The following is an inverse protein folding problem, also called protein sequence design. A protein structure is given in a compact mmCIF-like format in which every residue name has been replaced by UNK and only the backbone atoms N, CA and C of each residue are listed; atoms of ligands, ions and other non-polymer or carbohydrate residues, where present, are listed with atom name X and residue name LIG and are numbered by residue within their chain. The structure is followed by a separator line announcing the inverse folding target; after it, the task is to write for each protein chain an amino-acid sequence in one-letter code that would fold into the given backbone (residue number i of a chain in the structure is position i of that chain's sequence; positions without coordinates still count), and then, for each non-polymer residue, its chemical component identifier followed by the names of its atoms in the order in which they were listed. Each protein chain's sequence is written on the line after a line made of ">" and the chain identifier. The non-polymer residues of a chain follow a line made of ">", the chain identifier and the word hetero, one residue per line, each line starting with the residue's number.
data_IF_443331105395
#
_entry.id   IF_443331105395
#
_cell.length_a   1.000
_cell.length_b   1.000
_cell.length_c   1.000
_cell.angle_alpha   90.00
_cell.angle_beta   90.00
_cell.angle_gamma   90.00
#
_symmetry.space_group_name_H-M   'P 1'
#
loop_
_entity.id
_entity.type
_entity.pdbx_description
1 polymer ?
#
# COMPACT_ATOMS: atom_id res chain seq x y z
N UNK A 1 5.23 5.32 10.72
CA UNK A 1 3.50 5.65 10.78
C UNK A 1 3.03 4.55 10.40
N UNK A 2 1.62 4.44 11.11
CA UNK A 2 0.90 3.90 9.81
C UNK A 2 0.60 4.87 8.81
N UNK A 3 0.54 4.48 7.32
CA UNK A 3 0.74 5.62 6.56
C UNK A 3 0.29 5.08 5.07
N UNK A 4 -0.43 5.91 4.29
CA UNK A 4 -1.09 5.95 3.32
C UNK A 4 -0.37 5.47 2.15
N UNK A 5 -1.36 3.95 1.46
CA UNK A 5 -0.31 3.93 0.44
C UNK A 5 -1.36 3.89 -0.85
N UNK A 6 -1.11 3.79 -1.84
CA UNK A 6 -1.29 3.53 -3.23
C UNK A 6 -1.11 2.51 -3.48
N UNK A 7 -2.55 1.85 -4.22
CA UNK A 7 -2.94 0.97 -5.19
C UNK A 7 -2.73 1.33 -6.56
N UNK A 8 -2.20 1.23 -7.49
CA UNK A 8 -2.04 2.00 -8.86
C UNK A 8 -2.07 0.81 -10.05
N UNK A 9 -3.06 1.14 -10.54
CA UNK A 9 -3.21 0.83 -11.67
C UNK A 9 -1.59 0.96 -12.68
N UNK A 10 -1.23 0.37 -13.72
CA UNK A 10 0.40 0.39 -14.62
C UNK A 10 -0.30 1.09 -15.89
N UNK A 11 -1.20 0.20 -16.55
CA UNK A 11 -1.54 0.52 -18.07
C UNK A 11 -2.59 1.92 -18.08
N UNK A 12 -2.52 2.41 -18.75
CA UNK A 12 -3.26 4.15 -19.24
C UNK A 12 -3.37 4.49 -18.02
N UNK A 13 -2.95 4.10 -16.40
CA UNK A 13 -3.09 5.27 -15.26
C UNK A 13 -1.90 5.50 -14.86
N UNK A 14 -1.11 5.10 -14.53
CA UNK A 14 0.47 5.75 -14.05
C UNK A 14 1.02 5.60 -15.63
N UNK A 15 1.06 4.73 -16.29
CA UNK A 15 1.57 5.05 -18.29
C UNK A 15 0.69 5.18 -18.85
N UNK A 16 0.80 6.65 -19.39
CA UNK A 16 -0.07 6.93 -20.32
C UNK A 16 0.70 7.02 -21.65
N UNK A 17 0.44 6.15 -22.86
CA UNK A 17 1.21 6.38 -23.65
C UNK A 17 2.62 5.89 -23.52
N UNK A 18 3.14 5.43 -22.33
CA UNK A 18 4.31 5.01 -22.47
C UNK A 18 4.98 6.39 -21.39
N UNK A 19 3.98 6.84 -21.32
CA UNK A 19 4.57 8.50 -20.59
C UNK A 19 4.70 8.08 -18.95
N UNK A 20 4.82 9.14 -18.02
CA UNK A 20 4.29 8.89 -16.71
C UNK A 20 3.33 9.39 -16.47
N UNK A 21 1.90 9.22 -15.75
CA UNK A 21 0.86 10.03 -15.22
C UNK A 21 1.76 11.32 -13.87
N UNK A 22 2.35 12.45 -14.92
CA UNK A 22 3.28 13.79 -13.70
C UNK A 22 1.85 13.98 -12.87
N UNK A 23 1.12 14.24 -13.46
CA UNK A 23 -0.05 14.72 -12.68
C UNK A 23 -0.55 14.07 -11.15
N UNK A 24 -0.96 12.95 -11.51
CA UNK A 24 -1.07 11.94 -10.46
C UNK A 24 -0.09 11.38 -9.91
N UNK A 25 1.03 11.65 -9.50
CA UNK A 25 2.34 10.79 -9.35
C UNK A 25 2.76 12.50 -8.35
N UNK A 26 2.58 13.48 -8.76
CA UNK A 26 3.08 14.81 -8.08
C UNK A 26 1.84 14.87 -7.18
N UNK A 27 0.94 14.70 -7.75
CA UNK A 27 -0.12 14.96 -6.74
C UNK A 27 -0.40 13.97 -5.25
N UNK A 28 -0.02 12.64 -5.33
CA UNK A 28 0.44 11.77 -4.48
C UNK A 28 1.91 11.85 -3.76
N UNK A 29 3.05 12.75 -4.34
CA UNK A 29 4.06 13.02 -3.80
C UNK A 29 3.86 14.63 -2.28
N UNK A 30 2.99 15.51 -3.86
CA UNK A 30 3.00 16.69 -2.65
C UNK A 30 2.04 16.54 -1.59
N UNK A 31 1.10 15.50 -1.54
CA UNK A 31 0.53 15.35 -0.58
C UNK A 31 1.13 13.91 0.65
N UNK A 32 2.33 13.70 0.23
CA UNK A 32 3.30 12.93 1.45
C UNK A 32 3.08 11.40 0.88
N UNK A 33 2.03 11.20 0.13
CA UNK A 33 1.59 9.41 -0.15
C UNK A 33 2.60 9.34 -0.84
N UNK A 34 3.61 8.05 -0.59
CA UNK A 34 4.89 7.86 -1.12
C UNK A 34 5.15 6.30 -1.33
N UNK A 35 4.67 5.72 -0.71
CA UNK A 35 4.10 4.11 -0.74
C UNK A 35 3.33 3.58 -1.64
N UNK A 36 3.77 2.77 -2.61
CA UNK A 36 3.14 2.38 -3.71
C UNK A 36 3.14 0.53 -3.95
N UNK A 37 1.82 0.46 -4.40
CA UNK A 37 1.71 -0.90 -5.18
C UNK A 37 1.45 -0.90 -5.97
N UNK A 38 2.23 -1.88 -6.92
CA UNK A 38 1.78 -1.92 -8.63
C UNK A 38 0.73 -2.75 -8.62
N UNK A 39 -0.91 -1.96 -8.95
CA UNK A 39 -1.69 -3.20 -8.95
C UNK A 39 -2.50 -3.47 -10.53
N UNK A 40 -1.73 -4.20 -10.64
CA UNK A 40 -2.14 -4.33 -12.29
C UNK A 40 -2.64 -5.78 -12.87
N UNK A 41 -3.69 -5.46 -13.88
CA UNK A 41 -4.11 -7.24 -14.39
C UNK A 41 -3.56 -7.87 -15.37
N UNK A 42 -1.98 -7.92 -15.41
CA UNK A 42 -0.83 -8.44 -16.04
C UNK A 42 -0.92 -9.97 -15.73
N UNK A 43 -0.17 -10.31 -17.06
CA UNK A 43 0.20 -11.71 -16.78
C UNK A 43 1.61 -12.18 -17.17
N UNK A 44 2.64 -13.11 -17.12
CA UNK A 44 3.81 -12.95 -16.93
C UNK A 44 4.74 -13.19 -18.57
N UNK A 45 4.21 -12.18 -19.18
CA UNK A 45 5.20 -12.31 -20.54
C UNK A 45 6.07 -11.48 -20.37
N UNK A 46 7.58 -11.74 -21.22
CA UNK A 46 9.09 -11.20 -20.64
C UNK A 46 8.74 -9.98 -20.75
N UNK A 47 8.07 -9.16 -22.35
CA UNK A 47 8.27 -7.57 -22.09
C UNK A 47 7.75 -7.04 -20.96
N UNK A 48 6.73 -7.80 -20.20
CA UNK A 48 6.03 -6.91 -19.32
C UNK A 48 6.98 -7.11 -18.06
N UNK A 49 7.30 -8.00 -17.37
CA UNK A 49 8.27 -8.19 -16.26
C UNK A 49 9.12 -7.35 -16.82
N UNK A 50 9.97 -6.63 -17.89
CA UNK A 50 11.26 -6.32 -18.13
C UNK A 50 10.63 -4.52 -17.53
N UNK A 51 9.62 -4.61 -18.57
CA UNK A 51 8.86 -2.81 -18.43
C UNK A 51 8.43 -2.40 -17.26
N UNK A 52 7.71 -3.50 -16.80
CA UNK A 52 7.38 -3.38 -15.10
C UNK A 52 9.01 -3.24 -14.15
N UNK A 53 9.83 -3.94 -14.38
CA UNK A 53 10.79 -3.50 -13.69
C UNK A 53 11.90 -2.29 -14.02
N UNK A 54 11.68 -1.56 -15.20
CA UNK A 54 12.23 -0.35 -15.43
C UNK A 54 11.19 0.46 -15.07
N UNK A 55 9.61 0.15 -15.01
CA UNK A 55 8.98 1.53 -14.42
C UNK A 55 8.99 1.51 -12.26
N UNK A 56 9.50 0.44 -12.17
CA UNK A 56 9.84 0.13 -10.90
C UNK A 56 10.98 1.34 -10.36
N UNK A 57 11.94 0.79 -11.37
CA UNK A 57 13.41 2.17 -10.93
C UNK A 57 12.77 3.50 -11.08
N UNK A 58 11.97 3.55 -12.39
CA UNK A 58 11.81 5.01 -12.31
C UNK A 58 10.99 5.79 -11.42
N UNK A 59 9.88 4.97 -10.66
CA UNK A 59 9.14 5.64 -9.53
C UNK A 59 10.22 5.76 -8.53
N UNK A 60 11.12 4.65 -7.97
CA UNK A 60 11.37 4.85 -7.19
C UNK A 60 12.98 6.09 -7.10
N UNK A 61 13.31 6.23 -8.18
CA UNK A 61 13.92 7.38 -8.92
C UNK A 61 13.56 8.70 -9.03
N UNK A 62 12.14 8.68 -8.16
CA UNK A 62 11.07 9.89 -8.12
C UNK A 62 10.89 10.41 -6.89
N UNK A 63 11.33 9.05 -5.91
CA UNK A 63 11.35 9.61 -4.95
C UNK A 63 9.88 8.48 -4.22
N UNK A 64 9.46 7.77 -4.60
CA UNK A 64 8.04 6.88 -4.07
C UNK A 64 9.19 5.56 -3.56
N UNK A 65 8.47 4.71 -2.44
CA UNK A 65 8.72 3.39 -1.98
C UNK A 65 7.90 2.50 -3.05
N UNK A 66 8.33 1.63 -4.17
CA UNK A 66 7.62 0.53 -4.53
C UNK A 66 7.64 -0.81 -4.30
N UNK A 67 6.45 -0.88 -3.32
CA UNK A 67 6.56 -2.34 -1.53
C UNK A 67 6.56 -3.58 -2.93
N UNK A 68 5.88 -3.53 -4.15
CA UNK A 68 5.96 -4.81 -5.22
C UNK A 68 4.41 -4.17 -6.12
N UNK A 69 4.68 -5.62 -7.11
CA UNK A 69 3.46 -5.92 -8.21
C UNK A 69 2.44 -6.55 -7.76
N UNK A 70 1.06 -6.54 -7.50
CA UNK A 70 0.44 -7.22 -7.00
C UNK A 70 -1.05 -7.54 -8.13
N UNK A 71 -1.41 -8.76 -8.36
CA UNK A 71 -1.56 -8.96 -9.84
C UNK A 71 -2.74 -9.94 -9.48
N UNK A 72 -3.92 -10.69 -10.14
CA UNK A 72 -4.86 -11.16 -10.32
C UNK A 72 -4.38 -13.10 -10.35
N UNK A 73 -3.20 -13.01 -10.73
CA UNK A 73 -2.13 -14.42 -10.06
C UNK A 73 -2.20 -14.77 -8.86
N UNK A 74 -2.11 -13.84 -8.27
CA UNK A 74 -1.78 -14.27 -6.42
C UNK A 74 -2.88 -14.63 -6.32
N UNK A 75 -4.51 -14.42 -6.64
CA UNK A 75 -5.24 -14.87 -5.80
C UNK A 75 -5.27 -16.63 -5.97
N UNK A 76 -4.41 -17.38 -7.41
CA UNK A 76 -4.53 -18.47 -7.11
C UNK A 76 -3.43 -19.26 -7.28
N UNK A 77 -1.96 -18.70 -7.25
CA UNK A 77 -0.67 -18.50 -6.90
C UNK A 77 0.08 -19.58 -5.84
N UNK A 78 0.73 -20.39 -6.11
CA UNK A 78 1.20 -20.96 -4.83
C UNK A 78 3.30 -20.94 -5.08
N UNK A 79 3.48 -20.24 -4.47
CA UNK A 79 5.10 -19.71 -4.27
C UNK A 79 5.84 -21.18 -4.42
N UNK A 80 6.75 -21.31 -5.60
CA UNK A 80 7.44 -22.86 -5.60
C UNK A 80 8.61 -22.18 -5.00
N UNK A 81 9.42 -22.89 -4.48
CA UNK A 81 11.38 -22.73 -3.92
C UNK A 81 12.07 -23.29 -5.03
N UNK A 82 11.74 -24.34 -5.83
CA UNK A 82 12.48 -25.34 -6.18
C UNK A 82 12.57 -25.28 -7.89
N UNK A 83 13.09 -25.51 -8.58
CA UNK A 83 13.32 -24.84 -10.09
C UNK A 83 12.94 -26.30 -10.80
N UNK A 84 12.71 -27.49 -10.15
CA UNK A 84 12.30 -29.24 -10.26
C UNK A 84 10.42 -28.86 -10.11
N UNK A 85 10.30 -28.21 -9.38
CA UNK A 85 8.72 -28.04 -9.09
C UNK A 85 8.03 -26.89 -9.66
N UNK A 86 9.01 -26.06 -9.97
CA UNK A 86 8.62 -24.68 -11.22
C UNK A 86 8.34 -25.75 -12.60
N UNK A 87 9.18 -26.83 -13.07
CA UNK A 87 8.85 -27.02 -14.21
C UNK A 87 7.82 -28.27 -14.45
N UNK A 88 7.54 -29.09 -13.46
CA UNK A 88 6.46 -30.07 -13.04
C UNK A 88 5.26 -28.99 -13.71
N UNK A 89 4.87 -27.94 -12.53
CA UNK A 89 3.58 -27.04 -12.54
C UNK A 89 3.52 -26.33 -14.04
N UNK A 90 4.76 -25.70 -14.18
CA UNK A 90 4.45 -25.20 -15.64
C UNK A 90 4.06 -26.31 -16.95
N UNK A 91 4.66 -26.88 -16.94
CA UNK A 91 4.59 -28.62 -17.82
C UNK A 91 2.87 -28.82 -17.36
N UNK A 92 2.60 -28.58 -16.41
CA UNK A 92 1.09 -28.72 -15.60
C UNK A 92 -0.04 -27.65 -16.81
N UNK A 93 0.44 -26.79 -16.51
CA UNK A 93 -0.12 -25.60 -17.16
C UNK A 93 -0.35 -25.81 -18.22
N UNK A 94 0.67 -26.04 -19.01
CA UNK A 94 0.66 -26.36 -20.71
C UNK A 94 0.05 -27.15 -21.27
N UNK A 95 0.08 -28.45 -20.32
CA UNK A 95 -1.24 -29.71 -20.65
C UNK A 95 -2.37 -28.94 -20.66
N UNK A 96 -2.83 -28.15 -19.34
CA UNK A 96 -4.56 -27.70 -19.18
C UNK A 96 -4.52 -26.53 -20.23
N UNK A 97 -3.77 -25.72 -21.01
CA UNK A 97 -4.07 -24.92 -21.33
C UNK A 97 -3.90 -25.49 -23.00
N UNK A 98 -3.01 -26.18 -23.16
CA UNK A 98 -3.41 -27.62 -24.53
C UNK A 98 -4.44 -27.90 -24.38
N UNK A 99 -5.33 -28.54 -23.20
CA UNK A 99 -6.38 -29.50 -22.84
C UNK A 99 -7.30 -28.36 -23.49
N UNK A 100 -7.60 -27.51 -22.87
CA UNK A 100 -8.90 -26.42 -23.08
C UNK A 100 -8.84 -26.00 -24.95
N UNK A 101 -7.76 -25.99 -25.84
CA UNK A 101 -7.84 -25.83 -26.62
C UNK A 101 -8.30 -27.12 -27.62
N UNK A 102 -8.48 -28.03 -27.13
CA UNK A 102 -9.05 -29.21 -28.14
C UNK A 102 -10.28 -28.93 -28.17
N UNK A 103 -11.11 -29.91 -29.30
CA UNK A 103 -12.24 -29.92 -29.74
C UNK A 103 -13.45 -29.91 -29.20
N UNK A 104 -13.11 -30.56 -27.94
CA UNK A 104 -14.23 -30.43 -26.98
C UNK A 104 -14.23 -29.31 -25.75
N UNK A 105 -13.44 -28.38 -25.91
CA UNK A 105 -13.71 -27.21 -25.25
C UNK A 105 -13.63 -26.25 -25.53
N UNK A 106 -12.57 -26.27 -27.32
CA UNK A 106 -12.01 -24.56 -27.83
C UNK A 106 -13.83 -23.74 -28.24
N UNK A 107 -14.93 -24.25 -27.78
CA UNK A 107 -16.53 -23.22 -28.52
C UNK A 107 -16.77 -22.80 -27.15
N UNK A 108 -16.22 -23.13 -26.02
CA UNK A 108 -16.75 -23.01 -24.62
C UNK A 108 -16.29 -21.66 -24.05
N UNK A 109 -16.79 -20.62 -23.63
CA UNK A 109 -15.75 -19.56 -22.79
C UNK A 109 -15.53 -19.68 -21.59
N UNK A 110 -14.10 -19.31 -21.43
CA UNK A 110 -12.98 -19.53 -20.78
C UNK A 110 -13.51 -18.62 -19.38
N UNK A 111 -14.46 -18.61 -19.34
CA UNK A 111 -15.22 -17.87 -17.87
C UNK A 111 -16.79 -18.24 -17.40
N UNK A 112 -17.10 -17.65 -16.09
CA UNK A 112 -18.25 -18.58 -15.74
C UNK A 112 -18.72 -19.57 -15.71
N UNK A 113 -20.52 -19.61 -16.09
CA UNK A 113 -20.49 -20.82 -16.02
C UNK A 113 -20.16 -22.51 -17.00
N UNK A 114 -19.65 -21.70 -17.87
CA UNK A 114 -18.77 -22.54 -19.29
C UNK A 114 -17.69 -23.19 -18.59
N UNK A 115 -16.91 -22.09 -17.90
CA UNK A 115 -15.65 -22.59 -17.04
C UNK A 115 -15.80 -23.39 -16.14
N UNK A 116 -16.70 -23.21 -15.06
CA UNK A 116 -17.05 -24.44 -14.26
C UNK A 116 -17.15 -25.68 -14.59
N UNK A 117 -18.03 -25.50 -15.92
CA UNK A 117 -18.45 -26.82 -16.20
C UNK A 117 -17.05 -27.50 -17.01
N UNK A 118 -16.11 -26.56 -17.54
CA UNK A 118 -15.08 -27.42 -17.92
C UNK A 118 -14.31 -27.73 -16.85
N UNK A 119 -14.11 -27.20 -15.37
CA UNK A 119 -13.27 -27.31 -14.57
C UNK A 119 -14.35 -28.66 -13.83
N UNK A 120 -15.43 -29.10 -13.58
CA UNK A 120 -16.06 -30.06 -13.69
C UNK A 120 -15.86 -31.04 -14.26
N UNK A 121 -15.51 -31.07 -15.51
CA UNK A 121 -15.06 -32.38 -16.00
C UNK A 121 -14.14 -33.39 -15.82
N UNK A 122 -14.72 -34.68 -15.61
CA UNK A 122 -13.82 -36.06 -14.98
C UNK A 122 -12.24 -36.35 -15.82
N UNK A 123 -12.26 -35.85 -16.87
CA UNK A 123 -11.13 -35.54 -17.54
C UNK A 123 -10.09 -34.52 -16.81
N UNK A 124 -10.67 -33.42 -16.91
CA UNK A 124 -10.01 -32.08 -16.76
C UNK A 124 -9.89 -32.29 -15.11
N UNK A 125 -11.18 -32.69 -13.78
CA UNK A 125 -10.76 -32.45 -13.09
C UNK A 125 -9.94 -33.94 -11.80
N UNK A 126 -9.49 -35.20 -12.80
CA UNK A 126 -8.82 -36.69 -12.41
C UNK A 126 -7.18 -36.00 -12.83
N UNK A 127 -6.86 -34.86 -13.88
CA UNK A 127 -5.59 -34.33 -14.66
C UNK A 127 -5.19 -33.40 -13.40
N UNK A 128 -5.87 -32.42 -13.47
CA UNK A 128 -5.67 -30.98 -12.73
C UNK A 128 -6.92 -30.48 -11.23
N UNK A 129 -6.25 -31.50 -10.35
CA UNK A 129 -7.27 -31.39 -9.53
C UNK A 129 -7.36 -30.08 -8.22
N UNK A 130 -5.85 -29.84 -8.71
CA UNK A 130 -5.09 -28.78 -8.02
C UNK A 130 -5.48 -27.22 -7.79
N UNK A 131 -6.24 -27.37 -9.75
CA UNK A 131 -7.04 -26.26 -9.85
C UNK A 131 -8.44 -26.07 -9.57
N UNK A 132 -8.95 -26.83 -8.82
CA UNK A 132 -10.10 -26.63 -8.24
C UNK A 132 -9.77 -25.73 -6.88
N UNK A 133 -9.03 -26.62 -5.79
CA UNK A 133 -8.52 -26.14 -4.76
C UNK A 133 -8.04 -24.93 -4.57
N UNK A 134 -7.54 -24.68 -5.63
CA UNK A 134 -6.71 -23.12 -5.66
C UNK A 134 -8.59 -22.30 -6.09
N UNK A 135 -8.96 -22.47 -6.07
CA UNK A 135 -10.49 -21.29 -6.71
C UNK A 135 -10.67 -20.87 -4.84
N UNK A 136 -10.58 -22.22 -4.40
CA UNK A 136 -11.73 -22.74 -3.15
C UNK A 136 -10.31 -21.96 -1.92
N UNK A 137 -8.78 -21.53 -1.90
CA UNK A 137 -7.86 -21.20 -1.13
C UNK A 137 -8.53 -19.75 0.13
N UNK A 138 -8.55 -20.18 1.30
CA UNK A 138 -8.71 -18.91 1.88
C UNK A 138 -7.98 -17.59 1.43
N UNK A 139 -8.66 -16.47 1.52
CA UNK A 139 -7.83 -15.05 1.24
C UNK A 139 -6.68 -14.64 1.77
N UNK A 140 -6.55 -14.79 3.49
CA UNK A 140 -5.81 -14.77 3.86
C UNK A 140 -4.33 -15.46 4.11
N UNK A 141 -4.57 -16.73 3.20
CA UNK A 141 -3.34 -17.37 3.11
C UNK A 141 -2.55 -16.98 1.73
N UNK A 142 -3.12 -15.86 0.78
CA UNK A 142 -2.55 -15.23 0.20
C UNK A 142 -1.63 -14.33 -0.14
N UNK A 143 -0.40 -14.83 -0.77
CA UNK A 143 1.02 -13.86 -0.52
C UNK A 143 0.69 -12.74 -1.26
N UNK A 144 0.00 -11.35 -1.49
CA UNK A 144 -0.10 -10.41 -1.84
C UNK A 144 1.25 -9.79 -2.97
N UNK A 145 1.51 -10.27 -4.22
CA UNK A 145 2.99 -10.15 -4.75
C UNK A 145 3.42 -10.90 -5.13
N UNK A 146 3.37 -12.25 -4.76
CA UNK A 146 4.52 -13.35 -4.74
C UNK A 146 4.73 -13.94 -6.04
N UNK A 147 3.82 -13.44 -6.85
CA UNK A 147 3.50 -14.63 -8.49
C UNK A 147 4.34 -13.65 -9.20
N UNK A 148 4.88 -12.31 -9.27
CA UNK A 148 5.45 -11.21 -9.60
C UNK A 148 6.96 -11.47 -8.99
N UNK A 149 7.10 -11.86 -8.03
CA UNK A 149 8.57 -11.90 -7.37
C UNK A 149 8.83 -13.21 -7.52
N UNK A 150 8.54 -14.58 -8.16
CA UNK A 150 8.87 -15.78 -8.53
C UNK A 150 9.33 -15.41 -10.12
N UNK A 151 8.18 -14.97 -10.77
CA UNK A 151 8.68 -14.82 -12.17
C UNK A 151 9.68 -13.82 -12.43
N UNK A 152 9.91 -12.59 -11.78
CA UNK A 152 11.27 -11.62 -11.88
C UNK A 152 12.54 -12.86 -11.53
N UNK A 153 12.40 -13.61 -10.67
CA UNK A 153 13.25 -14.42 -9.56
C UNK A 153 13.68 -15.29 -11.16
N UNK A 154 12.68 -16.00 -12.33
CA UNK A 154 13.05 -16.59 -13.13
C UNK A 154 13.83 -15.92 -14.28
N UNK A 155 12.88 -14.85 -14.40
CA UNK A 155 13.52 -13.69 -15.77
C UNK A 155 14.96 -13.47 -15.01
N UNK A 156 15.38 -13.08 -14.41
CA UNK A 156 16.64 -12.51 -13.53
C UNK A 156 17.88 -13.95 -14.19
N UNK A 157 17.47 -15.29 -13.44
CA UNK A 157 17.90 -16.38 -13.96
C UNK A 157 18.23 -16.94 -15.27
N UNK A 158 17.21 -16.73 -15.81
CA UNK A 158 16.96 -16.65 -17.73
C UNK A 158 18.08 -15.79 -17.91
N UNK A 159 18.06 -14.25 -18.10
CA UNK A 159 19.17 -13.03 -18.34
C UNK A 159 20.45 -13.45 -17.99
N UNK A 160 20.66 -14.16 -16.73
CA UNK A 160 22.35 -14.79 -16.54
C UNK A 160 22.63 -16.02 -16.86
N UNK A 161 21.72 -16.67 -17.02
CA UNK A 161 22.01 -17.71 -18.50
C UNK A 161 22.31 -17.50 -19.50
N UNK A 162 22.14 -16.71 -20.04
CA UNK A 162 22.58 -16.03 -21.31
C UNK A 162 21.46 -15.75 -21.88
N UNK A 163 20.23 -16.21 -21.85
CA UNK A 163 18.85 -16.15 -22.99
C UNK A 163 18.80 -14.50 -22.80
N UNK A 164 18.61 -14.39 -24.00
CA UNK A 164 17.95 -12.88 -24.50
C UNK A 164 16.56 -12.49 -24.76
N UNK A 165 16.09 -11.76 -23.67
CA UNK A 165 14.72 -11.11 -23.61
C UNK A 165 14.32 -10.45 -25.01
N UNK A 166 13.71 -10.78 -25.93
CA UNK A 166 12.93 -10.14 -26.98
C UNK A 166 11.83 -11.01 -27.38
N UNK A 167 11.18 -10.90 -28.63
CA UNK A 167 9.93 -10.79 -29.28
C UNK A 167 9.66 -12.60 -29.30
N UNK A 168 8.92 -13.14 -28.64
CA UNK A 168 8.00 -14.37 -28.87
C UNK A 168 9.64 -15.37 -27.67
N UNK A 169 9.70 -14.48 -26.32
CA UNK A 169 10.67 -15.08 -25.55
C UNK A 169 9.84 -15.54 -24.32
N UNK A 170 9.91 -17.07 -24.40
CA UNK A 170 9.00 -17.58 -22.63
C UNK A 170 10.18 -17.73 -21.84
N UNK A 171 9.69 -16.95 -20.60
CA UNK A 171 10.89 -17.96 -18.84
C UNK A 171 10.17 -18.74 -19.42
N UNK A 172 11.95 -19.74 -18.31
CA UNK A 172 11.64 -20.91 -17.82
C UNK A 172 10.91 -21.61 -17.65
N UNK A 173 10.73 -22.49 -17.41
CA UNK A 173 9.52 -23.40 -16.45
C UNK A 173 8.18 -23.31 -16.91
N UNK A 174 7.58 -23.18 -18.01
CA UNK A 174 7.02 -22.49 -18.95
C UNK A 174 5.71 -21.33 -17.97
N UNK A 175 6.70 -20.41 -17.36
CA UNK A 175 5.98 -19.90 -16.25
C UNK A 175 4.86 -19.11 -16.97
N UNK A 176 4.97 -18.42 -18.39
CA UNK A 176 4.00 -17.88 -19.25
C UNK A 176 2.69 -18.92 -18.85
N UNK A 177 2.91 -20.02 -19.16
CA UNK A 177 1.66 -21.27 -19.43
C UNK A 177 0.92 -20.77 -17.64
N UNK A 178 1.78 -20.78 -16.66
CA UNK A 178 1.60 -20.93 -15.04
C UNK A 178 0.25 -19.56 -15.10
N UNK A 179 1.20 -18.51 -15.49
CA UNK A 179 0.65 -17.17 -15.46
C UNK A 179 -0.70 -17.26 -16.07
N UNK A 180 -1.03 -17.45 -16.91
CA UNK A 180 -1.98 -17.54 -18.28
C UNK A 180 -2.87 -18.43 -17.32
N UNK A 181 -2.66 -19.67 -16.34
CA UNK A 181 -3.84 -20.58 -16.36
C UNK A 181 -4.04 -19.64 -14.43
N UNK A 182 -2.85 -19.26 -13.82
CA UNK A 182 -3.63 -18.37 -12.77
C UNK A 182 -4.52 -17.39 -12.87
N UNK A 183 -4.06 -16.72 -14.51
CA UNK A 183 -5.67 -15.45 -14.45
C UNK A 183 -6.47 -16.00 -14.64
N UNK A 184 -6.62 -16.99 -15.58
CA UNK A 184 -7.91 -17.77 -16.14
C UNK A 184 -8.94 -17.88 -14.23
N UNK A 185 -7.83 -18.70 -13.27
CA UNK A 185 -8.57 -18.89 -12.32
C UNK A 185 -9.08 -17.97 -11.42
N UNK A 186 -7.87 -16.90 -11.45
CA UNK A 186 -8.26 -15.51 -10.45
C UNK A 186 -9.26 -14.81 -11.01
N UNK A 187 -9.38 -14.94 -12.16
CA UNK A 187 -10.29 -13.79 -12.68
C UNK A 187 -12.02 -15.09 -12.39
N UNK A 188 -12.17 -16.47 -12.53
CA UNK A 188 -13.18 -17.05 -12.46
C UNK A 188 -13.38 -16.91 -11.07
N UNK A 189 -12.27 -16.66 -9.93
CA UNK A 189 -12.46 -16.69 -8.49
C UNK A 189 -13.45 -15.32 -8.26
N UNK A 190 -12.88 -14.27 -9.06
CA UNK A 190 -13.51 -13.15 -8.89
C UNK A 190 -15.11 -12.89 -8.83
N UNK A 191 -15.56 -13.62 -9.96
CA UNK A 191 -16.57 -13.76 -10.64
C UNK A 191 -17.17 -14.63 -9.79
N UNK A 192 -17.08 -15.71 -9.11
CA UNK A 192 -17.67 -16.65 -8.45
C UNK A 192 -17.82 -15.58 -6.77
N UNK A 193 -17.22 -14.48 -6.27
CA UNK A 193 -17.05 -13.50 -5.25
C UNK A 193 -18.56 -12.52 -5.60
N UNK A 194 -18.25 -12.67 -6.55
CA UNK A 194 -19.42 -11.69 -7.05
C UNK A 194 -18.87 -10.14 -7.73
N UNK A 195 -17.86 -10.36 -8.04
CA UNK A 195 -16.98 -8.98 -8.13
C UNK A 195 -17.22 -8.64 -10.14
N UNK A 196 -17.61 -7.65 -10.79
CA UNK A 196 -17.18 -7.17 -11.84
C UNK A 196 -15.63 -7.43 -12.59
N UNK A 197 -15.11 -7.44 -11.69
CA UNK A 197 -13.74 -7.35 -11.99
C UNK A 197 -12.60 -7.48 -10.68
N UNK A 198 -11.43 -8.68 -11.52
CA UNK A 198 -10.58 -9.04 -10.51
C UNK A 198 -9.95 -8.40 -9.42
N UNK A 199 -9.69 -7.05 -9.59
CA UNK A 199 -9.06 -6.18 -8.59
C UNK A 199 -10.09 -5.70 -7.59
N UNK A 200 -11.26 -5.74 -7.32
CA UNK A 200 -12.19 -6.31 -6.46
C UNK A 200 -11.66 -7.17 -5.32
N UNK A 201 -11.74 -8.68 -5.60
CA UNK A 201 -11.33 -9.52 -4.88
C UNK A 201 -9.86 -9.54 -4.83
N UNK A 202 -8.82 -8.82 -5.09
CA UNK A 202 -7.29 -8.71 -4.84
C UNK A 202 -7.21 -7.41 -3.83
N UNK A 203 -8.17 -6.47 -3.83
CA UNK A 203 -8.31 -5.99 -2.80
C UNK A 203 -9.12 -6.53 -1.48
N UNK A 204 -10.08 -6.78 -1.34
CA UNK A 204 -10.61 -8.00 -0.22
C UNK A 204 -8.97 -8.98 -0.04
N UNK A 205 -8.45 -9.02 -1.17
CA UNK A 205 -7.29 -10.27 -0.26
C UNK A 205 -6.12 -9.83 0.44
N UNK A 206 -6.14 -8.51 -0.19
CA UNK A 206 -5.05 -7.23 0.47
C UNK A 206 -5.47 -6.80 1.48
N UNK A 207 -6.67 -6.80 2.07
CA UNK A 207 -7.02 -6.53 3.26
C UNK A 207 -7.12 -7.52 4.01
N UNK A 208 -7.26 -8.40 3.62
CA UNK A 208 -6.83 -10.32 4.61
C UNK A 208 -4.91 -10.06 4.88
N UNK A 209 -4.56 -9.49 4.12
CA UNK A 209 -2.99 -9.87 4.10
C UNK A 209 -1.64 -8.52 4.94
N UNK A 210 -2.91 -7.45 4.31
CA UNK A 210 -2.94 -6.05 4.30
C UNK A 210 -1.56 -5.82 5.66
N UNK A 211 -0.51 -5.24 5.37
CA UNK A 211 0.77 -5.06 6.34
C UNK A 211 0.40 -3.75 7.42
N UNK A 212 0.44 -3.89 8.85
CA UNK A 212 0.37 -3.38 9.97
C UNK A 212 0.42 -1.28 9.11
N UNK A 213 1.80 -1.52 8.67
CA UNK A 213 2.05 0.05 8.85
C UNK A 213 1.06 0.47 7.76
N UNK A 214 -0.27 0.11 7.19
CA UNK A 214 -0.93 0.39 6.00
C UNK A 214 -2.15 1.29 6.82
N UNK A 215 -2.00 2.76 6.88
CA UNK A 215 -3.29 3.52 7.23
C UNK A 215 -4.44 3.74 6.75
N UNK A 216 -4.61 4.16 5.70
CA UNK A 216 -5.65 4.44 4.12
C UNK A 216 -4.95 3.87 3.17
N UNK A 217 -5.43 3.54 2.23
CA UNK A 217 -5.71 3.13 0.75
C UNK A 217 -6.28 4.06 -0.26
N UNK A 218 -5.29 4.35 -1.34
CA UNK A 218 -5.99 5.17 -2.64
C UNK A 218 -5.21 4.33 -3.48
N UNK A 219 -6.75 4.36 -4.45
CA UNK A 219 -6.35 3.05 -5.68
C UNK A 219 -6.74 3.95 -6.88
N UNK A 220 -6.14 4.09 -7.53
CA UNK A 220 -6.71 5.00 -8.86
C UNK A 220 -5.79 3.66 -9.74
N UNK A 221 -7.06 3.60 -10.90
CA UNK A 221 -7.77 3.03 -11.91
C UNK A 221 -8.03 3.88 -13.29
N UNK A 222 -8.09 3.69 -14.59
CA UNK A 222 -8.50 4.25 -15.70
C UNK A 222 -9.93 3.11 -16.19
N UNK A 223 -10.06 2.14 -15.12
CA UNK A 223 -11.00 1.20 -16.05
C UNK A 223 -12.11 1.10 -14.87
N UNK A 224 -13.70 1.39 -15.47
CA UNK A 224 -14.99 2.39 -14.54
C UNK A 224 -15.20 0.80 -13.97
N UNK A 225 -15.22 -0.44 -14.19
CA UNK A 225 -15.61 -1.35 -13.79
C UNK A 225 -14.66 -1.63 -12.20
N UNK A 226 -13.41 -1.36 -12.58
CA UNK A 226 -12.83 -1.63 -11.46
C UNK A 226 -13.07 -0.93 -10.48
N UNK A 227 -13.40 0.54 -10.59
CA UNK A 227 -13.83 1.43 -9.47
C UNK A 227 -14.85 1.29 -8.76
N UNK A 228 -16.38 0.63 -9.62
CA UNK A 228 -17.35 0.61 -9.36
C UNK A 228 -16.86 -1.22 -8.09
N UNK A 229 -15.87 -2.62 -8.20
CA UNK A 229 -15.78 -3.51 -7.97
C UNK A 229 -15.01 -3.36 -6.85
N UNK A 230 -13.85 -2.18 -6.53
CA UNK A 230 -13.55 -1.75 -5.44
C UNK A 230 -14.53 -1.00 -4.56
N UNK A 231 -15.48 0.13 -4.94
CA UNK A 231 -16.63 0.38 -4.38
C UNK A 231 -17.65 -0.46 -3.62
N UNK A 232 -18.09 -1.69 -4.54
CA UNK A 232 -18.43 -2.97 -3.96
C UNK A 232 -17.81 -3.56 -2.59
N UNK A 233 -16.76 -3.45 -2.80
CA UNK A 233 -15.91 -4.41 -1.67
C UNK A 233 -16.17 -3.23 -0.61
N UNK A 234 -16.12 -1.70 -0.65
CA UNK A 234 -16.15 -0.75 0.71
C UNK A 234 -17.66 -0.58 1.08
N UNK A 235 -18.46 -1.48 -0.05
CA UNK A 235 -20.12 -0.89 1.17
C UNK A 235 -20.47 -1.92 1.68
N UNK A 236 -19.89 -3.25 1.13
CA UNK A 236 -20.60 -4.48 1.69
C UNK A 236 -19.56 -4.42 2.63
N UNK A 237 -18.31 -4.63 2.77
CA UNK A 237 -17.42 -5.28 3.86
C UNK A 237 -17.37 -3.99 4.87
N UNK A 238 -17.39 -2.67 4.98
CA UNK A 238 -17.19 -1.50 5.34
C UNK A 238 -15.86 -1.73 6.31
N UNK A 239 -14.78 -1.73 5.89
CA UNK A 239 -13.36 -2.05 6.47
C UNK A 239 -13.23 -0.78 7.27
N UNK A 240 -12.48 -0.88 8.49
CA UNK A 240 -12.07 0.11 9.10
C UNK A 240 -11.42 1.53 8.71
N UNK A 241 -10.21 0.37 8.00
CA UNK A 241 -9.48 1.54 6.81
C UNK A 241 -10.15 2.47 6.14
N UNK A 242 -9.77 3.40 6.02
CA UNK A 242 -10.24 3.97 5.02
C UNK A 242 -10.13 3.92 3.59
N UNK A 243 -10.57 3.95 2.67
CA UNK A 243 -10.22 3.24 1.12
C UNK A 243 -10.64 4.64 0.20
N UNK A 244 -10.59 5.29 -0.64
CA UNK A 244 -10.75 5.84 -1.41
C UNK A 244 -10.62 5.49 -3.01
N UNK A 245 -11.12 5.33 -4.47
CA UNK A 245 -10.61 5.32 -5.29
C UNK A 245 -10.62 6.65 -6.56
N UNK A 246 -9.96 6.42 -7.00
CA UNK A 246 -9.59 7.63 -8.06
C UNK A 246 -10.29 7.08 -9.53
N UNK A 247 -10.64 7.91 -10.18
CA UNK A 247 -10.53 7.25 -11.70
C UNK A 247 -10.02 8.17 -12.78
N UNK A 248 -8.91 7.41 -13.40
CA UNK A 248 -8.10 8.39 -14.03
C UNK A 248 -8.83 8.36 -15.57
N UNK A 249 -9.35 9.29 -15.73
CA UNK A 249 -9.45 9.78 -17.33
C UNK A 249 -8.34 10.43 -17.76
N UNK A 250 -7.48 9.88 -18.71
CA UNK A 250 -6.75 10.11 -19.79
C UNK A 250 -7.01 11.21 -21.10
N UNK A 251 -8.32 11.44 -21.30
CA UNK A 251 -8.68 13.08 -21.46
C UNK A 251 -8.70 14.33 -20.67
N UNK A 252 -8.60 13.74 -19.07
CA UNK A 252 -8.73 15.03 -18.62
C UNK A 252 -8.23 14.82 -17.13
N UNK A 253 -6.24 14.74 -17.51
CA UNK A 253 -5.34 14.56 -16.39
C UNK A 253 -5.41 15.77 -15.76
N UNK A 254 -6.16 16.23 -14.56
CA UNK A 254 -5.96 17.35 -13.85
C UNK A 254 -5.86 17.24 -12.73
N UNK A 255 -4.24 17.59 -12.41
CA UNK A 255 -3.54 17.71 -10.93
C UNK A 255 -4.47 18.01 -10.21
N UNK A 256 -4.99 18.76 -10.23
CA UNK A 256 -5.92 20.15 -9.29
C UNK A 256 -7.01 18.58 -8.75
N UNK A 257 -7.45 18.23 -9.25
CA UNK A 257 -8.65 16.69 -9.11
C UNK A 257 -8.02 16.11 -7.90
N UNK A 258 -6.76 15.15 -8.69
CA UNK A 258 -6.08 14.54 -7.95
C UNK A 258 -5.92 15.27 -6.71
N UNK A 259 -5.30 16.33 -6.47
CA UNK A 259 -5.22 16.66 -5.27
C UNK A 259 -6.30 17.33 -4.47
N UNK A 260 -7.37 17.47 -4.98
CA UNK A 260 -8.16 17.79 -3.71
C UNK A 260 -9.12 16.15 -3.25
N UNK A 261 -8.49 15.28 -4.42
CA UNK A 261 -9.62 14.30 -4.12
C UNK A 261 -8.38 13.21 -2.62
N UNK A 262 -7.30 13.69 -3.28
CA UNK A 262 -6.00 12.97 -2.13
C UNK A 262 -6.06 13.99 -0.78
N UNK A 263 -6.10 14.87 -0.70
CA UNK A 263 -6.50 16.06 0.59
C UNK A 263 -7.58 15.35 1.33
N UNK A 264 -8.78 15.18 0.72
CA UNK A 264 -10.13 14.51 1.31
C UNK A 264 -9.81 13.08 1.70
N UNK A 265 -9.14 12.29 0.58
CA UNK A 265 -8.99 11.11 1.62
C UNK A 265 -7.79 10.88 2.95
N UNK A 266 -6.88 11.81 2.90
CA UNK A 266 -5.84 12.02 3.77
C UNK A 266 -6.48 12.90 5.38
N UNK A 267 -7.84 13.57 5.21
CA UNK A 267 -8.54 13.75 5.99
C UNK A 267 -9.51 12.92 7.24
N UNK A 268 -9.30 11.33 6.66
CA UNK A 268 -9.58 10.22 6.96
C UNK A 268 -8.84 9.41 7.69
N UNK A 269 -7.53 9.49 7.31
CA UNK A 269 -6.75 8.80 7.82
C UNK A 269 -6.51 9.29 8.88
N UNK A 270 -6.03 7.83 10.29
CA UNK A 270 -5.58 8.42 11.50
C UNK A 270 -4.60 8.62 11.59
N UNK A 271 -3.26 8.95 11.19
CA UNK A 271 -2.29 9.28 11.03
C UNK A 271 -2.04 10.61 10.90
N UNK A 272 -3.03 11.29 9.95
CA UNK A 272 -2.98 12.61 9.52
C UNK A 272 -3.75 13.21 10.77
N UNK A 273 -4.84 12.86 12.03
CA UNK A 273 -4.51 13.61 13.33
C UNK A 273 -3.51 14.23 13.80
N UNK A 274 -2.38 13.45 13.78
CA UNK A 274 -0.70 14.24 14.57
C UNK A 274 -0.33 14.78 13.66
N UNK A 275 -0.53 14.70 12.09
CA UNK A 275 0.17 15.77 11.23
C UNK A 275 -0.54 17.33 11.53
N UNK A 276 -1.82 16.71 11.55
CA UNK A 276 -2.81 18.28 11.56
C UNK A 276 -2.41 18.90 12.94
N UNK A 277 -2.20 18.09 13.85
CA UNK A 277 -2.08 18.67 14.96
C UNK A 277 -0.66 19.27 14.99
N UNK A 278 0.07 18.99 14.37
CA UNK A 278 1.34 19.83 14.50
C UNK A 278 1.92 20.80 13.22
N UNK A 279 0.65 20.52 12.19
CA UNK A 279 0.43 21.77 11.22
C UNK A 279 -0.61 23.06 11.65
N UNK A 280 -1.25 22.40 12.36
CA UNK A 280 -1.89 24.09 13.06
C UNK A 280 -1.36 24.29 14.16
N UNK A 281 -0.42 23.95 15.19
CA UNK A 281 0.58 24.44 15.82
C UNK A 281 1.79 25.24 14.93
N UNK A 282 1.92 24.76 13.71
CA UNK A 282 2.85 26.23 12.88
C UNK A 282 2.29 26.66 12.70
N UNK A 283 0.78 26.45 12.34
CA UNK A 283 0.05 27.50 11.49
C UNK A 283 -0.05 28.80 12.36
N UNK A 284 -0.63 28.20 14.17
CA UNK A 284 -0.67 29.26 15.24
C UNK A 284 0.89 29.94 15.34
N UNK A 285 1.94 29.41 14.72
CA UNK A 285 3.32 30.40 15.22
C UNK A 285 3.54 31.18 14.42
N UNK A 286 3.26 30.60 12.89
CA UNK A 286 3.57 31.67 12.10
C UNK A 286 2.68 32.62 11.78
N UNK A 287 0.67 32.49 12.74
CA UNK A 287 0.69 34.02 12.83
C UNK A 287 1.27 34.78 14.07
N UNK A 288 1.57 34.31 14.52
CA UNK A 288 2.50 34.68 15.88
C UNK A 288 3.63 35.42 15.53
N UNK A 289 4.11 34.90 14.14
CA UNK A 289 5.62 35.20 14.06
C UNK A 289 5.70 37.45 14.30
N UNK A 290 4.65 38.16 13.83
CA UNK A 290 4.12 39.20 14.00
C UNK A 290 4.38 39.89 15.31
N UNK A 291 3.90 39.12 16.61
CA UNK A 291 4.09 39.39 17.89
C UNK A 291 6.08 39.81 18.21
N UNK A 292 5.86 40.78 18.13
CA UNK A 292 7.57 41.10 18.86
C UNK A 292 7.78 40.73 19.93
N UNK A 293 6.92 40.34 20.84
CA UNK A 293 7.50 39.29 21.82
C UNK A 293 8.08 38.39 21.74
N UNK A 294 7.79 37.60 20.22
CA UNK A 294 7.96 36.31 19.99
C UNK A 294 9.60 36.05 19.22
N UNK A 295 10.76 35.98 20.36
CA UNK A 295 12.59 35.99 19.30
C UNK A 295 12.85 34.75 18.86
N UNK A 296 11.43 33.41 18.36
CA UNK A 296 12.14 32.37 17.75
C UNK A 296 10.71 31.56 17.03
N UNK A 297 9.77 32.00 16.64
CA UNK A 297 8.43 31.60 15.71
C UNK A 297 9.59 30.44 14.85
N UNK A 298 10.33 31.00 14.01
CA UNK A 298 11.10 30.55 13.05
C UNK A 298 11.82 29.07 13.44
N UNK A 299 12.42 29.34 14.53
CA UNK A 299 13.26 28.30 15.03
C UNK A 299 12.25 26.74 15.49
N UNK A 300 11.32 26.96 16.04
CA UNK A 300 10.35 26.31 16.65
C UNK A 300 9.00 25.72 15.43
N UNK A 301 9.04 26.59 14.64
CA UNK A 301 8.50 26.15 12.95
C UNK A 301 9.66 24.91 12.57
N UNK A 302 10.69 25.19 12.20
CA UNK A 302 12.02 24.33 11.48
C UNK A 302 11.74 23.22 12.52
N UNK A 303 11.54 23.19 13.73
CA UNK A 303 11.97 22.50 14.66
C UNK A 303 10.37 21.26 14.51
N UNK A 304 9.45 21.53 14.48
CA UNK A 304 8.27 20.91 13.84
C UNK A 304 7.90 20.50 12.92
N UNK A 305 8.27 20.94 11.75
CA UNK A 305 8.15 21.20 10.12
C UNK A 305 9.47 19.24 10.26
N UNK A 306 10.46 19.67 11.19
CA UNK A 306 11.03 18.48 11.20
C UNK A 306 10.98 17.01 11.82
N UNK A 307 9.84 17.58 12.79
CA UNK A 307 9.19 16.54 13.45
C UNK A 307 8.23 15.76 12.61
N UNK A 308 6.99 15.75 11.80
CA UNK A 308 6.46 16.24 11.30
C UNK A 308 7.12 15.06 10.04
N UNK A 309 8.26 15.52 9.48
CA UNK A 309 9.34 14.49 8.61
C UNK A 309 9.75 13.23 9.24
N UNK A 310 10.02 13.54 9.95
CA UNK A 310 10.66 12.44 10.96
C UNK A 310 9.48 11.24 11.38
N UNK A 311 8.32 11.93 11.59
CA UNK A 311 7.07 10.63 11.76
C UNK A 311 6.87 10.30 10.44
N UNK A 312 6.51 10.93 9.59
CA UNK A 312 6.62 10.60 8.39
C UNK A 312 7.61 9.45 8.01
N UNK A 313 8.77 9.58 7.84
CA UNK A 313 9.59 9.05 7.63
C UNK A 313 9.86 7.48 8.44
N UNK A 314 9.36 7.67 9.84
CA UNK A 314 9.57 6.86 10.97
C UNK A 314 9.13 5.08 10.55
N UNK A 315 9.61 3.98 10.77
CA UNK A 315 8.99 2.73 10.75
C UNK A 315 8.35 2.63 12.08
N UNK A 316 7.19 2.87 12.61
CA UNK A 316 6.66 2.58 13.49
C UNK A 316 5.96 1.49 13.89
N UNK A 317 6.11 0.40 12.86
CA UNK A 317 5.96 -1.17 13.54
C UNK A 317 7.16 -1.27 14.29
N UNK A 318 8.29 -0.27 14.33
CA UNK A 318 9.19 -0.91 14.88
C UNK A 318 9.46 0.25 16.23
N UNK A 319 8.96 1.17 15.97
CA UNK A 319 9.18 2.50 16.63
C UNK A 319 8.25 3.16 17.10
N UNK A 320 8.16 3.81 18.28
CA UNK A 320 6.56 4.39 18.71
C UNK A 320 6.66 5.37 18.64
N UNK A 321 5.60 6.17 18.35
CA UNK A 321 5.45 7.97 17.79
C UNK A 321 6.26 8.95 19.36
N UNK A 322 6.47 8.67 20.66
CA UNK A 322 6.92 8.71 21.57
C UNK A 322 8.68 8.72 21.41
N UNK A 323 8.96 7.68 21.12
CA UNK A 323 10.22 7.12 20.86
C UNK A 323 10.67 7.89 19.42
N UNK A 324 9.96 8.41 18.61
CA UNK A 324 10.03 9.10 17.42
C UNK A 324 10.48 11.11 17.79
N UNK A 325 9.38 11.40 18.83
CA UNK A 325 9.22 12.90 19.21
C UNK A 325 10.89 12.44 20.29
N UNK A 326 11.23 11.53 21.23
CA UNK A 326 12.55 11.50 22.09
C UNK A 326 13.49 11.32 21.26
N UNK A 327 13.63 10.69 20.19
CA UNK A 327 14.72 10.61 18.90
C UNK A 327 14.67 11.76 18.46
N UNK A 328 13.74 12.83 17.86
CA UNK A 328 13.76 14.18 17.45
C UNK A 328 14.03 15.04 18.58
N UNK A 329 14.02 15.14 19.56
CA UNK A 329 13.91 16.74 20.53
C UNK A 329 15.79 16.58 20.98
N UNK A 330 16.45 15.43 20.27
CA UNK A 330 17.98 14.53 20.23
C UNK A 330 18.62 15.21 19.28
N UNK A 331 18.55 15.25 18.14
CA UNK A 331 18.62 15.15 16.47
C UNK A 331 19.04 16.58 16.39
N UNK A 332 18.14 17.34 16.52
CA UNK A 332 18.39 18.62 15.64
C UNK A 332 19.43 19.93 17.06
N UNK A 333 20.55 20.07 16.40
CA UNK A 333 21.45 21.48 16.88
C UNK A 333 20.98 23.23 16.28
N UNK A 334 20.25 23.64 16.77
CA UNK A 334 19.80 24.98 16.41
C UNK A 334 21.07 25.89 17.01
N UNK A 335 21.63 26.77 16.42
CA UNK A 335 22.53 28.05 16.10
C UNK A 335 21.72 29.19 16.93
N UNK A 336 21.84 29.38 18.53
CA UNK A 336 21.57 30.76 18.87
C UNK A 336 22.15 31.89 18.00
N UNK A 337 21.38 32.82 18.05
CA UNK A 337 21.41 34.23 17.01
C UNK A 337 22.54 34.91 17.89
N UNK A 338 21.96 34.54 19.45
CA UNK A 338 22.48 36.02 19.88
C UNK A 338 23.98 35.73 20.47
N UNK A 339 24.04 34.65 21.41
CA UNK A 339 25.18 33.74 21.84
C UNK A 339 26.21 32.80 20.72
N UNK A 340 25.75 32.71 19.95
CA UNK A 340 26.79 31.82 18.23
C UNK A 340 26.47 30.41 19.18
N UNK A 341 25.91 30.07 20.43
CA UNK A 341 25.95 28.05 20.63
C UNK A 341 24.84 28.24 19.78
N UNK A 342 25.37 26.29 19.93
CA UNK A 342 24.36 25.60 19.50
C UNK A 342 23.33 24.84 20.89
N UNK A 343 21.99 24.77 20.44
CA UNK A 343 21.08 24.54 21.97
C UNK A 343 20.63 23.16 21.10
N UNK A 344 19.60 22.83 21.84
CA UNK A 344 18.69 21.39 21.58
C UNK A 344 17.57 21.65 21.48
N UNK A 345 16.26 20.89 20.54
CA UNK A 345 15.24 21.34 20.07
C UNK A 345 14.82 21.77 21.33
N UNK A 346 14.75 21.04 22.45
CA UNK A 346 14.19 21.45 23.66
C UNK A 346 14.69 22.76 24.14
N UNK A 347 15.80 23.34 24.29
CA UNK A 347 16.16 24.67 24.44
C UNK A 347 15.10 25.24 23.55
N UNK A 348 15.09 25.09 22.47
CA UNK A 348 14.35 25.91 21.32
C UNK A 348 12.75 26.12 21.95
N UNK A 349 12.23 25.17 22.28
CA UNK A 349 10.90 24.96 22.65
C UNK A 349 10.58 26.01 23.72
N UNK A 350 11.28 25.68 25.19
CA UNK A 350 11.21 26.80 26.16
C UNK A 350 11.46 27.58 25.76
N UNK A 351 12.06 28.26 25.04
CA UNK A 351 12.42 30.01 24.22
C UNK A 351 11.05 30.49 24.18
N UNK A 352 11.00 31.73 25.12
CA UNK A 352 9.42 32.50 25.76
C UNK A 352 8.93 31.96 27.02
N UNK A 353 9.66 31.83 28.12
CA UNK A 353 9.34 32.36 28.91
C UNK A 353 9.46 33.78 29.50
N UNK A 354 8.26 33.89 30.12
CA UNK A 354 7.80 35.61 30.42
C UNK A 354 8.88 35.95 31.27
N UNK A 355 10.59 36.57 30.86
CA UNK A 355 11.39 37.24 31.72
C UNK A 355 11.03 38.27 32.17
N UNK A 356 10.29 38.91 32.10
CA UNK A 356 9.44 39.49 33.29
C UNK A 356 8.43 39.35 34.28
N UNK A 357 8.48 38.38 34.42
CA UNK A 357 7.65 37.93 35.23
C UNK A 357 7.94 36.17 35.82
N UNK A 358 8.71 36.76 36.72
CA UNK A 358 9.40 35.12 37.57
C UNK A 358 8.70 34.51 37.83
N UNK A 359 7.52 34.30 37.85
CA UNK A 359 6.14 33.67 37.86
C UNK A 359 6.14 32.16 37.01
N UNK A 360 6.03 33.03 35.74
CA UNK A 360 6.08 32.48 34.41
C UNK A 360 7.35 32.08 33.80
N UNK A 361 8.81 31.83 34.74
CA UNK A 361 9.73 31.33 34.50
C UNK A 361 9.97 29.69 34.68
N UNK A 362 8.88 29.10 35.09
CA UNK A 362 9.27 27.45 35.34
C UNK A 362 7.94 26.75 34.17
N UNK A 363 7.10 27.65 33.71
CA UNK A 363 5.91 26.92 33.34
C UNK A 363 6.57 26.66 31.55
N UNK A 364 5.44 25.58 31.54
CA UNK A 364 5.91 24.84 29.79
C UNK A 364 5.43 26.02 28.99
N UNK A 365 5.76 25.97 27.57
CA UNK A 365 5.14 27.22 26.78
C UNK A 365 4.11 26.48 26.26
N UNK A 366 3.17 26.96 25.09
CA UNK A 366 2.44 26.18 24.54
C UNK A 366 3.14 25.25 23.82
N UNK A 367 3.83 25.23 22.69
CA UNK A 367 4.41 24.76 22.43
C UNK A 367 5.18 22.94 22.79
N UNK A 368 5.61 23.35 24.45
CA UNK A 368 5.90 22.53 25.18
C UNK A 368 4.39 21.51 25.69
N UNK A 369 3.21 21.97 26.10
CA UNK A 369 2.21 21.83 26.49
C UNK A 369 1.63 20.65 25.42
N UNK A 370 1.80 21.27 24.21
CA UNK A 370 1.87 20.58 22.77
C UNK A 370 2.88 19.17 22.78
N UNK A 371 3.84 19.62 22.85
CA UNK A 371 4.48 17.87 22.25
C UNK A 371 4.07 16.98 23.80
N UNK A 372 4.15 17.56 24.69
CA UNK A 372 3.82 16.64 25.67
C UNK A 372 2.61 16.37 25.82
N UNK A 373 1.54 16.72 25.28
CA UNK A 373 0.39 15.70 24.86
C UNK A 373 0.55 14.88 23.61
N UNK A 374 0.85 15.19 22.42
CA UNK A 374 1.41 14.37 21.68
C UNK A 374 1.81 12.73 21.95
N UNK A 375 3.08 12.99 23.22
CA UNK A 375 3.13 12.03 24.04
C UNK A 375 2.62 11.22 24.60
N UNK A 376 1.48 12.06 25.61
CA UNK A 376 0.67 11.26 26.05
C UNK A 376 -0.62 10.57 25.37
N UNK A 377 -0.67 11.11 24.40
CA UNK A 377 -2.06 10.53 23.69
C UNK A 377 -1.67 9.24 22.75
N UNK A 378 -0.14 9.36 22.64
CA UNK A 378 0.27 8.20 21.93
C UNK A 378 1.11 7.19 22.36
N UNK A 379 1.39 7.33 23.73
CA UNK A 379 1.65 6.51 24.70
C UNK A 379 0.58 5.67 25.42
N UNK A 380 -0.73 6.29 25.67
CA UNK A 380 -2.03 5.02 25.69
C UNK A 380 -2.28 4.27 24.57
N UNK A 381 -2.14 4.64 23.03
CA UNK A 381 -2.66 3.72 22.25
C UNK A 381 -1.38 2.26 22.29
N UNK A 382 -0.30 2.70 22.86
CA UNK A 382 0.26 1.29 22.71
C UNK A 382 -0.11 0.13 23.78
N UNK A 383 -1.13 0.49 25.00
CA UNK A 383 -1.41 0.13 25.44
C UNK A 383 -2.71 -1.05 25.76
N UNK A 384 -2.91 -1.39 24.53
CA UNK A 384 -4.41 -1.72 23.81
C UNK A 384 -5.56 -1.56 24.75
N UNK A 385 -6.54 -1.80 24.71
CA UNK A 385 -7.98 -2.44 25.39
C UNK A 385 -7.28 -3.56 26.14
N UNK A 386 -6.88 -3.47 27.96
CA UNK A 386 -6.69 -4.88 28.32
C UNK A 386 -7.89 -5.52 28.04
N UNK A 387 -8.17 -6.71 28.23
CA UNK A 387 -8.77 -7.78 27.22
C UNK A 387 -9.71 -7.83 28.85
N UNK A 388 -10.43 -7.30 28.86
CA UNK A 388 -11.09 -7.74 30.16
C UNK A 388 -11.29 -9.09 29.86
N UNK A 389 -10.94 -9.74 30.65
CA UNK A 389 -11.45 -11.49 31.36
C UNK A 389 -12.55 -11.20 31.80
N UNK A 390 -13.74 -11.21 30.77
CA UNK A 390 -15.31 -11.93 31.28
C UNK A 390 -14.96 -13.13 31.53
N UNK A 391 -14.87 -13.61 33.05
CA UNK A 391 -15.50 -14.66 33.64
C UNK A 391 -16.88 -14.66 33.09
N UNK A 392 -16.76 -15.89 31.92
CA UNK A 392 -17.75 -16.85 31.19
C UNK A 392 -18.18 -17.48 32.59
N UNK A 393 -19.31 -16.78 33.43
CA UNK A 393 -19.87 -17.68 34.25
C UNK A 393 -20.61 -18.68 33.49
N UNK A 394 -20.41 -19.94 33.40
CA UNK A 394 -21.21 -21.32 33.30
C UNK A 394 -22.42 -21.62 34.68
N UNK A 395 -23.39 -20.95 33.32
CA UNK A 395 -24.67 -21.37 34.31
C UNK A 395 -25.39 -22.82 33.51
N UNK A 396 -25.61 -23.58 34.74
CA UNK A 396 -26.08 -24.88 35.02
C UNK A 396 -27.24 -24.71 34.40
N UNK A 397 -27.95 -25.38 33.28
CA UNK A 397 -28.85 -26.08 32.91
C UNK A 397 -28.91 -27.35 33.40
N UNK A 398 -29.52 -27.42 34.65
CA UNK A 398 -30.14 -29.01 35.41
C UNK A 398 -31.74 -28.81 34.44
N UNK A 399 -32.19 -29.93 34.09
CA UNK A 399 -33.42 -30.35 33.65
C UNK A 399 -33.94 -30.78 32.14
#
# INVERSE_FOLDING_TARGET
>A
MTRPVALLDVDDTVLIEQELNTALLESLKNNGVKDIYLFTDMTFKTSSIEERLKLKERLEGQGFRVHGFITPLDLTWTNLDSKETREIEGQQANDFMTTLSSPKFATKKLSGDDFDSILADDEIRKKFSSYKDSLERPLNQMTMGGAFEEAKTVYESDIQEGRQAGSGFHLSHNMNFRGDVAKLLGDQRALHSGYSHSKGLMLEAFMMNKPGWVSSIIIADDHPKVIESCEKYKSEKKPAVPITTIHVDKKNMDAKQYDDEIKTHLQKDPSSKVIKQIDEEIARLEKSKRNFFLSSPKSKIVALEKLKEEILNADLDKTSIHDVIHTWENSLRFRNTKTKKEVSVSEVLSQHRNFFKAEFSSESTSTQKFISSLKEEYNKIKQGPQEGTEEIEQTKYKS
#
